data_IF_052050356539
#
_entry.id   IF_052050356539
#
_cell.length_a   1.000
_cell.length_b   1.000
_cell.length_c   1.000
_cell.angle_alpha   90.00
_cell.angle_beta   90.00
_cell.angle_gamma   90.00
#
_symmetry.space_group_name_H-M   'P 1'
#
loop_
_entity.id
_entity.type
_entity.pdbx_description
1 polymer ?
#
# COMPACT_ATOMS: atom_id res chain seq x y z
N UNK A 1 27.31 -19.87 -7.90
CA UNK A 1 26.97 -18.83 -7.34
C UNK A 1 27.51 -18.28 -6.47
N UNK A 2 28.37 -17.09 -6.79
CA UNK A 2 29.14 -15.85 -5.85
C UNK A 2 28.46 -15.41 -5.08
N UNK A 3 28.23 -15.36 -3.86
CA UNK A 3 27.66 -15.12 -2.56
C UNK A 3 28.70 -13.68 -2.40
N UNK A 4 28.03 -12.22 -2.59
CA UNK A 4 28.54 -11.08 -3.07
C UNK A 4 28.66 -11.10 -1.74
N UNK A 5 29.63 -10.60 -0.79
CA UNK A 5 30.12 -10.70 0.97
C UNK A 5 29.44 -9.44 0.65
N UNK A 6 29.36 -8.55 0.01
CA UNK A 6 28.35 -7.40 0.70
C UNK A 6 27.18 -7.17 0.81
N UNK A 7 26.39 -8.52 0.23
CA UNK A 7 24.79 -8.26 0.24
C UNK A 7 24.30 -8.46 1.63
N UNK A 8 24.02 -7.42 2.20
CA UNK A 8 23.28 -7.24 3.59
C UNK A 8 21.81 -7.88 3.05
N UNK A 9 21.16 -8.61 4.01
CA UNK A 9 20.30 -8.85 3.76
C UNK A 9 18.77 -7.89 4.28
N UNK A 10 17.92 -7.53 3.28
CA UNK A 10 16.49 -6.69 3.55
C UNK A 10 16.30 -6.91 4.57
N UNK A 11 16.19 -5.69 5.57
CA UNK A 11 15.79 -5.08 6.68
C UNK A 11 13.98 -4.71 6.66
N UNK A 12 13.59 -4.29 5.45
CA UNK A 12 12.65 -3.99 5.36
C UNK A 12 11.14 -5.10 5.25
N UNK A 13 11.73 -6.18 5.56
CA UNK A 13 10.44 -7.16 5.42
C UNK A 13 8.95 -7.07 6.55
N UNK A 14 9.65 -6.09 7.73
CA UNK A 14 8.31 -5.48 8.60
C UNK A 14 7.35 -4.56 7.94
N UNK A 15 7.98 -3.72 7.20
CA UNK A 15 6.86 -2.91 6.59
C UNK A 15 6.46 -2.71 5.72
N UNK A 16 7.34 -4.00 4.62
CA UNK A 16 6.10 -4.80 3.30
C UNK A 16 5.41 -5.38 4.43
N UNK A 17 5.28 -6.36 4.85
CA UNK A 17 3.86 -6.67 5.39
C UNK A 17 2.89 -5.70 5.93
N UNK A 18 3.10 -4.79 6.65
CA UNK A 18 1.91 -3.96 6.74
C UNK A 18 1.98 -3.03 5.52
N UNK A 19 2.38 -3.36 4.99
CA UNK A 19 1.99 -2.39 3.14
C UNK A 19 0.82 -3.51 2.27
N UNK A 20 1.37 -4.77 2.85
CA UNK A 20 0.53 -5.71 2.26
C UNK A 20 -0.90 -6.23 3.05
N UNK A 21 -0.81 -5.81 4.09
CA UNK A 21 -2.14 -5.69 4.98
C UNK A 21 -2.86 -4.67 4.53
N UNK A 22 -2.29 -3.52 4.86
CA UNK A 22 -3.17 -2.38 4.43
C UNK A 22 -4.03 -2.49 3.14
N UNK A 23 -3.16 -3.18 1.88
CA UNK A 23 -3.41 -3.52 0.46
C UNK A 23 -4.70 -4.45 0.56
N UNK A 24 -4.69 -5.29 1.62
CA UNK A 24 -6.21 -6.43 1.73
C UNK A 24 -7.25 -5.70 2.38
N UNK A 25 -6.84 -4.38 3.25
CA UNK A 25 -7.98 -4.22 3.72
C UNK A 25 -8.69 -2.84 2.49
N UNK A 26 -7.81 -2.34 2.04
CA UNK A 26 -8.31 -1.44 0.56
C UNK A 26 -8.84 -2.27 0.08
N UNK A 27 -8.67 -3.30 -0.98
CA UNK A 27 -9.14 -3.83 -1.82
C UNK A 27 -10.86 -4.35 -1.14
N UNK A 28 -10.44 -4.99 0.31
CA UNK A 28 -11.98 -5.60 0.26
C UNK A 28 -12.89 -4.42 0.80
N UNK A 29 -12.61 -3.37 1.11
CA UNK A 29 -13.17 -2.21 0.69
C UNK A 29 -13.68 -1.62 0.12
N UNK A 30 -13.09 -1.87 -0.89
CA UNK A 30 -13.59 -1.67 -2.48
C UNK A 30 -14.70 -2.48 -2.92
N UNK A 31 -14.92 -3.71 -2.78
CA UNK A 31 -15.56 -4.97 -2.87
C UNK A 31 -16.88 -4.22 -1.82
N UNK A 32 -16.78 -4.09 -1.15
CA UNK A 32 -17.92 -3.23 0.27
C UNK A 32 -18.48 -2.23 -0.57
N UNK A 33 -18.00 -1.24 -0.79
CA UNK A 33 -18.34 -0.40 -1.58
C UNK A 33 -19.68 -0.35 -2.35
N UNK A 34 -19.64 -0.80 -3.26
CA UNK A 34 -20.27 -1.02 -4.38
C UNK A 34 -21.75 -1.95 -3.67
N UNK A 35 -21.40 -2.37 -2.44
CA UNK A 35 -22.75 -3.11 -2.11
C UNK A 35 -23.64 -2.40 -1.14
N UNK A 36 -22.73 -1.46 -0.50
CA UNK A 36 -23.79 -0.69 0.45
C UNK A 36 -24.24 0.91 -0.40
N UNK A 37 -23.46 1.35 -1.31
CA UNK A 37 -24.22 1.78 -2.27
C UNK A 37 -25.60 1.66 -2.80
N UNK A 38 -25.44 0.02 -3.17
CA UNK A 38 -27.01 -0.31 -3.84
C UNK A 38 -27.95 -0.63 -2.95
N UNK A 39 -27.32 -0.78 -1.76
CA UNK A 39 -28.45 -1.12 -0.47
C UNK A 39 -28.99 -0.03 -0.11
N UNK A 40 -28.50 1.67 -0.60
CA UNK A 40 -28.90 2.84 -0.29
C UNK A 40 -28.36 3.49 1.27
N UNK A 41 -27.75 2.24 1.84
CA UNK A 41 -26.82 2.56 3.07
C UNK A 41 -25.73 3.54 3.14
N UNK A 42 -26.18 4.96 2.76
CA UNK A 42 -25.69 6.51 2.72
C UNK A 42 -24.51 5.89 3.78
N UNK A 43 -24.83 6.01 5.25
CA UNK A 43 -23.72 6.20 6.48
C UNK A 43 -22.76 5.51 6.22
N UNK A 44 -22.80 4.18 5.67
CA UNK A 44 -21.89 2.68 5.66
C UNK A 44 -21.49 3.37 4.54
N UNK A 45 -21.82 3.44 3.44
CA UNK A 45 -21.14 3.99 2.37
C UNK A 45 -20.08 4.80 2.35
N UNK A 46 -20.32 6.37 3.65
CA UNK A 46 -19.41 7.01 3.61
C UNK A 46 -18.59 6.84 4.53
N UNK A 47 -18.55 6.00 5.26
CA UNK A 47 -17.48 4.92 6.22
C UNK A 47 -16.44 4.20 5.02
N UNK A 48 -17.53 3.07 4.57
CA UNK A 48 -16.50 2.69 3.28
C UNK A 48 -15.56 3.77 2.75
N UNK A 49 -15.92 4.49 1.59
CA UNK A 49 -15.31 5.23 1.23
C UNK A 49 -14.29 6.34 1.61
N UNK A 50 -14.38 6.27 3.04
CA UNK A 50 -13.46 7.40 4.07
C UNK A 50 -11.95 5.91 4.15
N UNK A 51 -11.92 5.06 4.40
CA UNK A 51 -11.42 3.58 4.86
C UNK A 51 -10.94 3.78 4.14
N UNK A 52 -11.41 3.69 2.36
CA UNK A 52 -10.53 3.50 1.38
C UNK A 52 -9.56 4.43 0.34
N UNK A 53 -10.13 5.77 1.01
CA UNK A 53 -9.12 6.88 1.02
C UNK A 53 -7.75 7.22 1.86
N UNK A 54 -7.93 6.27 3.16
CA UNK A 54 -7.58 6.34 3.84
C UNK A 54 -6.51 5.53 3.64
N UNK A 55 -6.66 4.32 3.56
CA UNK A 55 -5.87 3.37 3.23
C UNK A 55 -5.08 2.96 1.80
N UNK A 56 -5.55 3.72 0.75
CA UNK A 56 -4.77 4.70 -0.01
C UNK A 56 -3.80 5.76 0.11
N UNK A 57 -4.05 6.52 0.78
CA UNK A 57 -3.33 7.26 1.52
C UNK A 57 -1.90 6.76 2.18
N UNK A 58 -2.16 5.81 3.27
CA UNK A 58 -0.90 4.97 3.72
C UNK A 58 -0.18 4.45 2.98
N UNK A 59 -1.09 3.98 1.78
CA UNK A 59 0.29 3.12 0.94
C UNK A 59 1.27 4.70 -0.34
N UNK A 60 0.17 5.39 -0.47
CA UNK A 60 1.04 6.31 -1.03
C UNK A 60 2.45 6.40 -0.20
N UNK A 61 2.14 6.90 1.07
CA UNK A 61 3.31 7.99 1.61
C UNK A 61 4.03 6.61 2.09
N UNK A 62 3.32 5.02 2.57
CA UNK A 62 4.40 4.32 3.19
C UNK A 62 5.21 3.19 1.90
N UNK A 63 4.98 3.19 0.57
CA UNK A 63 5.15 2.56 -0.47
C UNK A 63 5.45 3.15 -1.28
N UNK A 64 4.71 4.12 -2.01
CA UNK A 64 4.44 4.73 -3.56
C UNK A 64 6.15 5.85 -3.33
N UNK A 65 5.96 6.08 -2.54
CA UNK A 65 7.09 7.76 -1.98
C UNK A 65 8.05 7.42 -1.63
N UNK A 66 8.03 5.65 -0.92
CA UNK A 66 9.77 5.33 -0.72
C UNK A 66 10.51 4.30 -1.91
N UNK A 67 9.45 3.99 -2.81
CA UNK A 67 9.84 3.75 -4.55
C UNK A 67 10.23 4.44 -5.24
N UNK A 68 9.65 5.67 -5.13
CA UNK A 68 9.90 6.67 -5.91
C UNK A 68 11.49 6.92 -5.92
N UNK A 69 11.95 7.56 -4.14
CA UNK A 69 13.36 7.84 -3.77
C UNK A 69 14.18 6.74 -4.48
N UNK A 70 13.78 5.26 -4.16
CA UNK A 70 14.30 4.19 -4.81
C UNK A 70 14.88 4.53 -5.91
N UNK A 71 14.06 4.63 -6.83
CA UNK A 71 14.28 4.73 -8.40
C UNK A 71 14.98 5.44 -8.87
N UNK A 72 14.69 6.70 -8.23
CA UNK A 72 15.38 8.39 -8.33
C UNK A 72 17.33 7.78 -7.94
N UNK A 73 17.41 7.08 -6.98
CA UNK A 73 18.85 6.45 -6.91
C UNK A 73 19.57 5.86 -7.80
N UNK A 74 18.52 4.67 -8.50
CA UNK A 74 18.64 4.44 -9.39
C UNK A 74 19.43 5.20 -10.34
N UNK A 75 18.17 5.86 -11.08
CA UNK A 75 18.55 6.73 -11.97
C UNK A 75 19.86 7.55 -12.47
N UNK A 76 20.26 8.52 -10.98
CA UNK A 76 21.23 9.30 -10.58
C UNK A 76 22.67 8.92 -10.56
N UNK A 77 23.19 7.01 -10.79
CA UNK A 77 24.00 6.48 -11.17
C UNK A 77 24.57 6.05 -12.11
N UNK A 78 23.46 5.70 -13.04
CA UNK A 78 23.16 5.29 -14.75
C UNK A 78 23.96 6.83 -15.64
#
# INVERSE_FOLDING_TARGET
>A
MKLDPAFEGNKDFGRDIVNVIVGIVWQMALVVLPIFFIIHKTGATLIALGVVVICMVILKYNWYDKLHRADIGFENVN
#
